data_IF_789206281523
#
_entry.id   IF_789206281523
#
_cell.length_a   1.000
_cell.length_b   1.000
_cell.length_c   1.000
_cell.angle_alpha   90.00
_cell.angle_beta   90.00
_cell.angle_gamma   90.00
#
_symmetry.space_group_name_H-M   'P 1'
#
loop_
_entity.id
_entity.type
_entity.pdbx_description
1 polymer ?
#
# COMPACT_ATOMS: atom_id res chain seq x y z
N UNK A 1 -18.06 -24.77 17.41
CA UNK A 1 -17.43 -25.63 18.77
C UNK A 1 -16.05 -24.43 18.87
N UNK A 2 -15.80 -23.93 20.06
CA UNK A 2 -14.54 -23.14 20.50
C UNK A 2 -14.06 -22.43 19.62
N UNK A 3 -14.98 -20.92 19.03
CA UNK A 3 -13.78 -20.19 19.06
C UNK A 3 -13.53 -19.46 20.11
N UNK A 4 -12.30 -19.85 20.78
CA UNK A 4 -11.82 -19.22 22.30
C UNK A 4 -12.10 -16.99 22.06
N UNK A 5 -12.37 -16.71 23.46
CA UNK A 5 -12.47 -15.71 23.46
C UNK A 5 -11.21 -14.63 23.15
N UNK A 6 -11.93 -14.46 22.08
CA UNK A 6 -10.96 -13.37 20.84
C UNK A 6 -11.08 -11.76 22.11
N UNK A 7 -10.07 -11.36 22.36
CA UNK A 7 -9.92 -9.96 23.52
C UNK A 7 -11.38 -9.52 23.20
N UNK A 8 -12.28 -9.20 24.00
CA UNK A 8 -13.30 -8.77 24.24
C UNK A 8 -13.79 -7.45 23.53
N UNK A 9 -12.67 -6.82 23.41
CA UNK A 9 -12.17 -5.20 22.44
C UNK A 9 -12.03 -5.11 21.15
N UNK A 10 -11.87 -6.10 21.02
CA UNK A 10 -11.22 -6.44 19.15
C UNK A 10 -9.36 -5.56 18.91
N UNK A 11 -8.78 -5.96 20.14
CA UNK A 11 -7.74 -5.66 20.38
C UNK A 11 -6.22 -6.78 19.95
N UNK A 12 -5.05 -6.43 19.20
CA UNK A 12 -4.58 -7.45 18.73
C UNK A 12 -4.05 -8.15 20.01
N UNK A 13 -3.96 -9.71 19.70
CA UNK A 13 -3.70 -10.31 20.69
C UNK A 13 -2.09 -10.90 20.76
N UNK A 14 -1.73 -10.70 21.20
CA UNK A 14 0.30 -10.76 21.36
C UNK A 14 0.67 -12.19 22.00
N UNK A 15 -0.21 -13.18 22.20
CA UNK A 15 0.17 -14.47 22.73
C UNK A 15 -0.50 -15.38 21.38
N UNK A 16 -1.50 -15.11 21.33
CA UNK A 16 -1.60 -15.55 19.65
C UNK A 16 -0.93 -15.20 18.82
N UNK A 17 -0.62 -14.10 18.23
CA UNK A 17 0.37 -14.06 17.27
C UNK A 17 1.68 -14.43 17.53
N UNK A 18 1.69 -14.78 18.52
CA UNK A 18 3.36 -15.56 19.57
C UNK A 18 3.37 -17.14 19.19
N UNK A 19 2.00 -17.78 19.15
CA UNK A 19 1.88 -18.84 19.34
C UNK A 19 1.71 -19.54 17.50
N UNK A 20 1.51 -18.26 16.85
CA UNK A 20 1.30 -18.39 15.11
C UNK A 20 2.86 -18.24 14.39
N UNK A 21 3.73 -17.79 15.17
CA UNK A 21 5.12 -17.01 14.34
C UNK A 21 6.14 -18.28 14.16
N UNK A 22 6.41 -18.62 13.24
CA UNK A 22 7.33 -19.21 13.03
C UNK A 22 8.88 -18.70 12.75
N UNK A 23 9.11 -17.89 12.83
CA UNK A 23 10.52 -17.15 12.62
C UNK A 23 11.41 -16.86 13.23
N UNK A 24 12.75 -17.40 12.90
CA UNK A 24 14.15 -17.54 13.65
C UNK A 24 13.84 -16.05 14.62
N UNK A 25 14.05 -14.89 13.99
CA UNK A 25 14.28 -13.51 14.59
C UNK A 25 13.06 -12.14 14.45
N UNK A 26 12.78 -12.13 13.30
CA UNK A 26 11.01 -11.32 13.23
C UNK A 26 10.04 -11.89 14.07
N UNK A 27 10.14 -10.63 15.24
CA UNK A 27 8.98 -10.77 15.06
C UNK A 27 9.06 -11.16 16.88
N UNK A 28 9.90 -11.82 16.89
CA UNK A 28 10.30 -12.72 18.44
C UNK A 28 10.28 -11.89 19.55
N UNK A 29 10.50 -10.67 19.32
CA UNK A 29 10.28 -9.34 20.42
C UNK A 29 9.08 -8.55 19.97
N UNK A 30 8.00 -8.56 20.39
CA UNK A 30 7.41 -7.24 20.22
C UNK A 30 7.14 -6.72 21.47
N UNK A 31 7.01 -4.94 21.26
CA UNK A 31 6.49 -4.20 21.73
C UNK A 31 5.20 -4.00 21.55
N UNK A 32 3.98 -3.67 21.88
CA UNK A 32 2.49 -3.58 21.66
C UNK A 32 2.08 -2.66 22.66
N UNK A 33 1.19 -0.98 22.08
CA UNK A 33 0.54 -0.07 22.59
C UNK A 33 -0.43 0.12 22.48
N UNK A 34 -1.44 0.74 23.15
CA UNK A 34 -2.57 0.69 22.67
C UNK A 34 -3.08 2.32 21.49
N UNK A 35 -2.04 3.24 22.20
CA UNK A 35 -1.97 4.50 21.33
C UNK A 35 -0.12 5.09 21.69
N UNK A 36 -0.09 5.59 20.34
CA UNK A 36 1.11 5.94 20.54
C UNK A 36 1.22 7.33 19.82
N UNK A 37 2.59 8.46 19.54
CA UNK A 37 2.90 9.25 18.51
C UNK A 37 2.84 8.62 17.46
N UNK A 38 4.05 7.61 17.20
CA UNK A 38 4.49 6.61 16.22
C UNK A 38 5.06 5.60 15.96
N UNK A 39 4.49 4.19 15.81
CA UNK A 39 6.14 3.17 15.97
C UNK A 39 7.26 3.38 15.50
N UNK A 40 7.30 4.08 14.08
CA UNK A 40 8.81 4.67 13.41
C UNK A 40 9.70 5.01 15.01
N UNK A 41 9.19 6.01 15.69
CA UNK A 41 9.90 6.87 16.94
C UNK A 41 10.01 5.80 18.09
N UNK A 42 9.12 5.19 18.35
CA UNK A 42 9.39 4.17 19.57
C UNK A 42 10.27 3.11 18.91
N UNK A 43 10.24 2.81 18.18
CA UNK A 43 11.31 1.42 17.41
C UNK A 43 12.65 2.19 16.88
N UNK A 44 12.71 3.55 16.52
CA UNK A 44 14.45 4.14 16.54
C UNK A 44 15.01 4.08 17.89
N UNK A 45 14.07 4.95 18.87
CA UNK A 45 14.37 4.75 20.35
C UNK A 45 15.11 3.31 20.59
N UNK A 46 13.94 2.65 20.46
CA UNK A 46 14.47 0.75 21.17
C UNK A 46 15.82 0.67 20.27
N UNK A 47 15.88 0.69 18.73
CA UNK A 47 17.55 0.55 17.81
C UNK A 47 18.46 0.96 18.22
N UNK A 48 17.98 2.11 18.44
CA UNK A 48 19.61 2.92 19.34
C UNK A 48 19.97 1.96 20.43
N UNK A 49 19.35 1.95 21.72
CA UNK A 49 19.28 1.26 22.76
C UNK A 49 19.89 -0.14 22.71
N UNK A 50 19.72 -0.44 21.26
CA UNK A 50 20.81 -2.32 20.96
C UNK A 50 19.52 -3.13 21.44
N UNK A 51 18.49 -3.19 20.94
CA UNK A 51 17.29 -4.10 21.21
C UNK A 51 17.58 -5.47 20.20
N UNK A 52 16.69 -6.55 20.49
CA UNK A 52 17.42 -7.60 19.22
C UNK A 52 16.87 -7.25 17.65
N UNK A 53 17.07 -7.45 16.92
CA UNK A 53 17.09 -7.41 15.59
C UNK A 53 15.68 -8.37 15.25
N UNK A 54 15.26 -7.60 14.47
CA UNK A 54 13.46 -7.87 14.10
C UNK A 54 11.95 -7.79 15.45
N UNK A 55 12.78 -6.68 15.99
CA UNK A 55 11.69 -6.70 17.11
C UNK A 55 10.87 -5.56 16.28
N UNK A 56 9.36 -5.46 17.09
CA UNK A 56 8.28 -5.14 16.22
C UNK A 56 7.71 -4.28 17.32
N UNK A 57 7.34 -2.92 17.10
CA UNK A 57 6.65 -2.08 17.58
C UNK A 57 5.30 -2.31 16.91
N UNK A 58 4.37 -2.47 17.74
CA UNK A 58 3.10 -2.62 17.08
C UNK A 58 1.87 -1.62 17.48
N UNK A 59 1.18 -0.79 17.25
CA UNK A 59 0.03 -0.17 18.41
C UNK A 59 -0.99 0.00 17.04
N UNK A 60 -2.13 0.14 17.77
CA UNK A 60 -3.83 0.07 17.45
C UNK A 60 -3.93 1.51 17.21
N UNK A 61 -3.53 2.53 17.43
CA UNK A 61 -3.37 3.59 16.69
C UNK A 61 -2.03 4.76 16.92
N UNK A 62 -2.62 5.72 16.34
CA UNK A 62 -0.80 6.45 15.97
C UNK A 62 -1.88 7.74 15.83
N UNK A 63 -1.11 8.90 17.00
CA UNK A 63 -1.63 10.15 17.06
C UNK A 63 -1.04 11.33 15.77
N UNK A 64 0.34 10.63 15.86
CA UNK A 64 1.50 11.43 14.71
C UNK A 64 1.62 10.84 13.37
N UNK A 65 1.27 9.60 13.17
CA UNK A 65 1.80 8.85 12.19
C UNK A 65 1.88 9.90 11.02
N UNK A 66 3.24 9.13 10.30
CA UNK A 66 3.76 9.89 8.88
C UNK A 66 3.93 8.75 7.90
N UNK A 67 3.59 9.51 6.95
CA UNK A 67 3.72 8.51 5.41
C UNK A 67 5.38 9.31 4.96
N UNK A 68 5.64 9.06 3.75
CA UNK A 68 6.84 9.43 2.84
C UNK A 68 6.79 10.85 3.10
N UNK A 69 7.72 11.76 3.20
CA UNK A 69 8.12 13.12 2.51
C UNK A 69 6.83 13.78 3.23
N UNK A 70 6.24 13.79 4.66
CA UNK A 70 5.48 14.35 5.39
C UNK A 70 4.13 14.06 4.80
N UNK A 71 3.86 12.99 4.30
CA UNK A 71 2.75 12.76 3.99
C UNK A 71 1.74 12.39 5.33
N UNK A 72 0.89 12.84 5.55
CA UNK A 72 -0.04 12.15 6.64
C UNK A 72 -0.61 10.86 6.29
N UNK A 73 -0.47 10.01 7.48
CA UNK A 73 -0.94 8.86 7.20
C UNK A 73 -2.26 8.47 8.68
N UNK A 74 -3.39 8.35 7.73
CA UNK A 74 -4.55 7.99 8.61
C UNK A 74 -4.60 6.34 9.65
N UNK A 75 -3.93 6.75 10.93
CA UNK A 75 -3.92 6.13 12.11
C UNK A 75 -4.59 6.06 13.04
N UNK A 76 -5.92 6.27 13.18
CA UNK A 76 -6.96 6.22 14.12
C UNK A 76 -8.00 5.40 14.14
N UNK A 77 -7.52 4.61 13.52
CA UNK A 77 -8.74 3.42 13.13
C UNK A 77 -7.92 2.23 13.56
N UNK A 78 -8.75 1.77 15.01
CA UNK A 78 -8.26 0.58 15.58
C UNK A 78 -8.58 -1.06 14.11
N UNK A 79 -8.34 -2.18 14.31
CA UNK A 79 -8.37 -3.19 13.70
C UNK A 79 -7.72 -2.67 12.48
N UNK A 80 -6.80 -1.98 12.10
CA UNK A 80 -5.69 -2.23 11.37
C UNK A 80 -4.30 -2.74 11.69
N UNK A 81 -2.86 -2.79 10.91
CA UNK A 81 -1.86 -2.87 11.53
C UNK A 81 -1.20 -2.31 11.22
N UNK A 82 -0.69 -1.48 12.31
CA UNK A 82 0.11 -0.01 12.22
C UNK A 82 1.80 -0.65 13.27
N UNK A 83 2.67 -0.64 12.39
CA UNK A 83 4.23 -1.37 13.10
C UNK A 83 4.96 -1.01 12.65
N UNK A 84 6.13 -0.79 13.44
CA UNK A 84 7.27 -0.70 12.80
C UNK A 84 8.58 -1.87 12.87
N UNK A 85 9.37 -2.50 11.96
CA UNK A 85 10.09 -3.47 12.51
C UNK A 85 11.57 -2.74 12.68
N UNK A 86 12.45 -3.22 13.55
CA UNK A 86 13.84 -2.72 13.63
C UNK A 86 14.66 -3.86 12.70
N UNK A 87 15.57 -3.11 11.90
CA UNK A 87 16.41 -3.78 10.92
C UNK A 87 17.75 -3.33 11.35
N UNK A 88 18.92 -4.63 11.80
CA UNK A 88 20.07 -4.08 11.93
C UNK A 88 20.75 -4.86 10.38
N UNK A 89 21.62 -4.26 9.81
CA UNK A 89 22.13 -4.42 8.63
C UNK A 89 23.71 -4.11 8.44
N UNK A 90 24.51 -5.13 7.37
CA UNK A 90 25.69 -4.74 7.50
C UNK A 90 26.22 -2.91 7.07
N UNK A 91 26.81 -2.56 7.47
CA UNK A 91 27.20 -1.12 7.17
C UNK A 91 27.38 -1.10 6.07
N UNK A 92 26.85 0.26 5.05
CA UNK A 92 26.53 -0.02 3.88
C UNK A 92 27.68 0.86 3.57
N UNK A 93 28.93 0.88 2.33
CA UNK A 93 30.12 1.49 2.27
C UNK A 93 29.86 2.65 1.01
N UNK A 94 28.89 2.15 0.40
CA UNK A 94 28.43 3.92 -0.25
C UNK A 94 27.15 4.28 -0.45
N UNK A 95 26.58 5.47 -0.40
CA UNK A 95 25.62 6.23 -0.85
C UNK A 95 24.48 5.07 -1.66
N UNK A 96 25.12 4.63 -2.87
CA UNK A 96 24.46 3.44 -3.97
C UNK A 96 24.17 2.56 -3.33
N UNK A 97 25.00 2.16 -2.12
CA UNK A 97 24.74 0.52 -1.35
C UNK A 97 23.40 0.64 -0.99
N UNK A 98 23.36 1.74 0.00
CA UNK A 98 22.64 2.18 1.04
C UNK A 98 21.55 2.38 -0.15
N UNK A 99 21.00 3.36 -0.49
CA UNK A 99 20.15 3.30 -1.49
C UNK A 99 19.44 2.22 -1.72
N UNK A 100 20.00 1.16 -2.26
CA UNK A 100 19.87 -0.61 -2.66
C UNK A 100 19.14 -1.27 -1.76
N UNK A 101 19.73 -0.72 -0.53
CA UNK A 101 19.90 -1.96 0.46
C UNK A 101 17.91 -1.60 1.05
N UNK A 102 17.60 -0.13 1.21
CA UNK A 102 16.70 0.66 1.47
C UNK A 102 15.55 0.07 0.57
N UNK A 103 15.56 -0.10 -0.74
CA UNK A 103 14.89 -0.45 -1.96
C UNK A 103 14.80 -1.61 -1.82
N UNK A 104 15.36 -2.34 -1.60
CA UNK A 104 15.80 -4.24 -1.25
C UNK A 104 14.83 -4.44 -0.42
N UNK A 105 14.87 -3.53 1.15
CA UNK A 105 14.29 -4.07 1.98
C UNK A 105 12.76 -3.42 2.03
N UNK A 106 12.35 -2.33 1.08
CA UNK A 106 10.74 -1.76 0.85
C UNK A 106 10.13 -2.99 -0.06
N UNK A 107 10.91 -3.23 -1.14
CA UNK A 107 10.37 -4.13 -1.95
C UNK A 107 9.95 -5.47 -1.52
N UNK A 108 10.63 -6.18 -0.39
CA UNK A 108 10.24 -7.59 0.28
C UNK A 108 8.91 -6.74 1.54
N UNK A 109 9.17 -6.01 2.08
CA UNK A 109 8.42 -5.74 2.76
C UNK A 109 6.38 -5.75 1.96
N UNK A 110 6.69 -5.39 0.68
CA UNK A 110 5.44 -5.32 -0.30
C UNK A 110 5.41 -6.78 -0.25
N UNK A 111 6.63 -7.88 -1.40
CA UNK A 111 6.70 -8.93 -1.95
C UNK A 111 5.56 -9.83 -0.45
N UNK A 112 5.99 -9.72 1.02
CA UNK A 112 5.73 -10.01 2.13
C UNK A 112 4.15 -10.11 2.15
N UNK A 113 3.67 -9.08 1.61
CA UNK A 113 2.39 -8.54 1.94
C UNK A 113 1.71 -9.24 0.59
N UNK A 114 2.02 -9.40 -0.60
CA UNK A 114 1.31 -9.46 -1.41
C UNK A 114 1.25 -11.35 -1.52
N UNK A 115 2.40 -12.16 -0.39
CA UNK A 115 2.03 -13.74 -0.44
C UNK A 115 1.05 -13.56 0.52
N UNK A 116 1.16 -12.79 1.15
CA UNK A 116 -0.39 -13.02 2.47
C UNK A 116 -1.73 -12.69 2.11
N UNK A 117 -1.75 -11.87 0.91
CA UNK A 117 -2.92 -11.79 0.15
C UNK A 117 -3.12 -13.14 -0.99
N UNK A 118 -2.03 -13.58 -1.55
CA UNK A 118 -2.24 -14.76 -2.21
C UNK A 118 -2.92 -15.67 -1.47
N UNK A 119 -1.99 -16.20 -0.57
CA UNK A 119 -2.47 -17.12 0.92
C UNK A 119 -3.99 -17.11 1.68
N UNK A 120 -4.70 -15.75 1.68
CA UNK A 120 -5.77 -15.37 1.59
C UNK A 120 -6.43 -15.42 0.45
N UNK A 121 -6.36 -15.84 -0.74
CA UNK A 121 -6.83 -16.05 -1.79
C UNK A 121 -7.71 -14.96 -2.68
N UNK A 122 -6.96 -13.47 -2.24
CA UNK A 122 -6.96 -12.66 -2.58
C UNK A 122 -6.47 -11.90 -3.79
N UNK A 123 -7.15 -11.56 -5.30
CA UNK A 123 -6.85 -11.14 -6.28
C UNK A 123 -6.20 -9.87 -6.52
N UNK A 124 -5.67 -9.10 -7.49
CA UNK A 124 -6.01 -7.54 -7.93
C UNK A 124 -4.39 -6.93 -6.45
N UNK A 125 -3.79 -8.03 -5.73
CA UNK A 125 -2.93 -6.94 -4.96
C UNK A 125 -1.54 -6.56 -5.84
N UNK A 126 -1.22 -5.64 -5.79
CA UNK A 126 0.04 -5.29 -6.86
C UNK A 126 0.72 -4.15 -5.67
N UNK A 127 2.17 -3.98 -6.20
CA UNK A 127 3.37 -3.17 -5.59
C UNK A 127 2.70 -1.46 -6.50
N UNK A 128 2.75 -0.68 -5.90
CA UNK A 128 2.82 0.46 -6.35
C UNK A 128 3.65 1.44 -6.34
N UNK A 129 4.67 1.32 -6.79
CA UNK A 129 6.34 1.76 -6.91
C UNK A 129 6.13 3.27 -6.35
N UNK A 130 7.18 3.31 -5.32
CA UNK A 130 7.84 2.44 -4.51
C UNK A 130 7.58 1.80 -3.06
N UNK A 131 6.50 2.27 -2.62
CA UNK A 131 6.18 2.19 -1.38
C UNK A 131 4.70 2.17 -1.09
N UNK A 132 4.06 1.72 -1.72
CA UNK A 132 2.64 1.44 -2.03
C UNK A 132 2.56 0.03 -2.07
N UNK A 133 1.39 -0.83 -1.56
CA UNK A 133 0.48 -1.77 -1.71
C UNK A 133 -0.77 -1.20 -2.09
N UNK A 134 -1.05 -1.71 -3.34
CA UNK A 134 -2.91 -1.36 -3.76
C UNK A 134 -3.45 -2.42 -4.12
N UNK A 135 -4.82 -1.89 -4.32
CA UNK A 135 -5.68 -3.46 -4.71
C UNK A 135 -6.87 -2.64 -5.65
N UNK A 136 -6.97 -2.60 -7.00
CA UNK A 136 -7.77 -2.32 -8.17
C UNK A 136 -7.57 -0.57 -7.78
N UNK A 137 -6.68 -0.37 -8.11
CA UNK A 137 -5.99 1.24 -8.43
C UNK A 137 -6.01 2.01 -6.42
N UNK A 138 -6.35 1.00 -5.85
CA UNK A 138 -6.57 1.86 -3.99
C UNK A 138 -5.68 1.12 -3.31
N UNK A 139 -5.22 2.21 -2.49
CA UNK A 139 -4.15 1.78 -0.90
C UNK A 139 -4.52 1.20 0.16
N UNK A 140 -3.97 -0.11 -0.14
CA UNK A 140 -4.22 -1.05 1.12
C UNK A 140 -2.90 -0.76 2.06
N UNK A 141 -1.94 -0.75 2.00
CA UNK A 141 -0.54 -0.27 2.26
C UNK A 141 -0.10 0.70 2.30
N UNK A 142 1.26 0.98 2.97
CA UNK A 142 2.17 2.13 2.95
C UNK A 142 3.03 1.26 3.63
N UNK A 143 4.24 1.52 3.17
CA UNK A 143 5.72 0.98 3.19
C UNK A 143 6.55 2.47 3.56
N UNK A 144 7.38 2.58 4.61
CA UNK A 144 8.22 3.48 5.00
C UNK A 144 9.29 2.91 5.37
N UNK A 145 10.27 3.04 4.71
CA UNK A 145 11.67 3.20 5.74
C UNK A 145 12.70 4.15 5.80
N UNK A 146 13.19 4.01 6.51
CA UNK A 146 13.71 4.82 7.61
C UNK A 146 15.45 4.63 8.06
N UNK A 147 16.45 5.26 7.83
CA UNK A 147 17.48 5.01 7.65
C UNK A 147 17.96 5.77 9.43
N UNK A 148 18.22 5.06 10.25
CA UNK A 148 18.28 5.82 11.27
C UNK A 148 19.85 5.84 11.87
N UNK A 149 20.95 5.72 10.95
CA UNK A 149 22.25 5.65 11.30
C UNK A 149 23.05 4.37 11.46
N UNK A 150 24.21 4.79 12.26
CA UNK A 150 24.70 3.50 12.51
C UNK A 150 25.01 3.34 13.65
N UNK A 151 24.90 1.67 14.70
CA UNK A 151 24.67 1.39 15.99
C UNK A 151 26.03 0.08 16.07
N UNK A 152 26.51 0.33 17.18
CA UNK A 152 27.81 -0.90 17.17
C UNK A 152 27.10 -2.08 17.53
N UNK A 153 27.17 -3.32 17.23
CA UNK A 153 26.58 -4.56 17.19
C UNK A 153 27.74 -4.95 18.87
N UNK A 154 27.07 -6.70 18.92
CA UNK A 154 27.77 -6.53 20.40
C UNK A 154 29.40 -6.79 20.35
N UNK A 155 30.05 -6.91 19.09
CA UNK A 155 31.28 -7.35 18.80
C UNK A 155 32.27 -6.56 18.54
N UNK A 156 31.08 -5.21 18.57
CA UNK A 156 31.92 -3.71 18.12
C UNK A 156 31.77 -3.16 16.92
N UNK A 157 31.78 -3.69 15.56
CA UNK A 157 31.19 -3.83 14.61
C UNK A 157 30.43 -2.80 14.21
N UNK A 158 30.15 -1.78 13.53
CA UNK A 158 29.08 -1.30 12.94
C UNK A 158 28.29 -1.40 12.46
N UNK A 159 26.72 -1.53 12.67
CA UNK A 159 25.88 -1.75 11.80
C UNK A 159 24.67 -0.70 11.20
N UNK A 160 24.41 -0.70 9.85
CA UNK A 160 23.40 -0.36 9.80
C UNK A 160 21.95 -0.17 10.51
N UNK A 161 21.28 0.38 11.12
CA UNK A 161 19.91 0.71 11.64
C UNK A 161 18.92 1.31 10.42
N UNK A 162 18.01 0.19 10.30
CA UNK A 162 16.49 0.71 9.64
C UNK A 162 15.38 0.53 10.23
N UNK A 163 14.42 1.19 10.22
CA UNK A 163 13.74 1.29 10.66
C UNK A 163 12.44 1.16 9.19
N UNK A 164 11.89 -0.35 9.28
CA UNK A 164 10.59 -0.35 8.40
C UNK A 164 9.20 -0.21 8.91
N UNK A 165 8.53 0.87 8.68
CA UNK A 165 7.36 1.21 9.11
C UNK A 165 6.04 0.94 8.12
N UNK A 166 5.29 0.05 8.53
CA UNK A 166 4.02 -0.43 7.69
C UNK A 166 3.05 0.34 8.65
N UNK A 167 2.12 0.52 7.64
CA UNK A 167 0.20 1.25 7.72
C UNK A 167 -0.44 -0.15 7.04
N UNK A 168 -1.04 -0.85 7.21
CA UNK A 168 -1.84 -1.93 6.51
C UNK A 168 -3.13 -1.81 7.14
N UNK A 169 -4.19 -1.67 5.82
CA UNK A 169 -5.52 -1.34 6.24
C UNK A 169 -6.01 -2.99 6.15
N UNK A 170 -6.39 -3.41 7.38
CA UNK A 170 -6.73 -4.80 7.39
C UNK A 170 -8.38 -4.80 7.81
N UNK A 171 -9.07 -4.41 8.50
CA UNK A 171 -10.22 -4.88 9.10
C UNK A 171 -11.51 -3.41 9.34
N UNK A 172 -10.73 -2.09 8.86
CA UNK A 172 -11.61 -0.91 8.87
C UNK A 172 -12.22 -1.07 7.46
N UNK A 173 -13.29 -0.16 7.95
CA UNK A 173 -14.73 -0.57 7.31
C UNK A 173 -14.63 0.51 6.19
N UNK A 174 -13.93 0.62 5.52
CA UNK A 174 -14.03 2.10 3.93
C UNK A 174 -14.87 2.37 3.92
N UNK A 175 -15.91 1.38 4.25
CA UNK A 175 -17.44 2.18 3.62
C UNK A 175 -18.07 2.89 4.59
N UNK A 176 -17.36 3.48 5.92
CA UNK A 176 -17.71 4.67 6.47
C UNK A 176 -17.11 5.62 6.25
N UNK A 177 -16.37 5.49 5.39
CA UNK A 177 -15.27 6.78 4.74
C UNK A 177 -15.65 7.55 3.19
N UNK A 178 -16.94 7.31 3.00
CA UNK A 178 -17.11 7.87 1.26
C UNK A 178 -15.87 8.37 0.60
N UNK A 179 -15.42 9.28 1.44
CA UNK A 179 -14.00 10.60 1.06
C UNK A 179 -13.09 9.43 0.04
N UNK A 180 -12.66 8.28 0.98
CA UNK A 180 -11.52 7.45 1.00
C UNK A 180 -12.31 6.03 -0.35
N UNK A 181 -13.02 6.15 -0.86
CA UNK A 181 -13.50 5.20 -1.86
C UNK A 181 -12.61 5.20 -3.05
N UNK A 182 -12.30 6.38 -3.49
CA UNK A 182 -11.81 6.25 -4.56
C UNK A 182 -9.84 6.33 -4.39
N UNK A 183 -9.13 6.49 -2.68
CA UNK A 183 -8.12 5.91 -2.57
C UNK A 183 -7.18 5.75 -2.12
N UNK A 184 -8.76 4.51 -1.18
CA UNK A 184 -8.04 3.48 -0.10
C UNK A 184 -8.92 2.50 -0.28
N UNK A 185 -8.28 1.21 -0.17
CA UNK A 185 -9.63 0.11 0.65
C UNK A 185 -8.57 -0.74 1.85
N UNK A 186 -9.56 -1.72 2.40
CA UNK A 186 -8.55 -2.57 2.96
C UNK A 186 -9.35 -4.12 2.61
N UNK A 187 -8.38 -4.88 3.27
CA UNK A 187 -8.16 -6.58 3.41
C UNK A 187 -9.49 -7.02 3.45
N UNK A 188 -10.43 -6.67 4.38
CA UNK A 188 -11.31 -6.72 4.54
C UNK A 188 -12.65 -6.71 3.57
N UNK A 189 -12.33 -5.10 3.10
CA UNK A 189 -13.73 -4.88 1.99
C UNK A 189 -13.25 -6.10 0.66
N UNK A 190 -11.67 -6.42 0.14
CA UNK A 190 -11.40 -7.12 -0.87
C UNK A 190 -11.72 -8.83 -0.47
N UNK A 191 -11.71 -9.07 1.17
CA UNK A 191 -12.32 -10.16 1.45
C UNK A 191 -13.72 -10.45 1.31
N UNK A 192 -14.56 -9.35 0.88
CA UNK A 192 -16.00 -9.12 0.38
C UNK A 192 -16.51 -8.91 2.29
N UNK A 193 -16.30 -8.42 2.58
CA UNK A 193 -16.57 -7.81 4.31
C UNK A 193 -15.98 -9.00 5.29
N UNK A 194 -15.33 -10.17 5.18
CA UNK A 194 -15.07 -11.03 6.19
C UNK A 194 -14.27 -10.58 6.65
N UNK A 195 -13.94 -10.80 8.27
CA UNK A 195 -12.98 -10.41 8.89
C UNK A 195 -11.95 -11.26 8.83
N UNK A 196 -10.76 -10.49 8.84
CA UNK A 196 -9.27 -11.14 8.99
C UNK A 196 -8.83 -10.80 10.46
N UNK A 197 -8.15 -12.57 10.19
CA UNK A 197 -7.38 -12.30 11.86
C UNK A 197 -6.03 -11.70 11.78
N UNK A 198 -5.42 -10.68 12.18
CA UNK A 198 -4.73 -9.81 12.50
C UNK A 198 -3.67 -11.03 12.87
N UNK A 199 -3.21 -11.58 13.66
CA UNK A 199 -2.54 -11.83 14.27
C UNK A 199 -1.84 -12.69 13.14
N UNK A 200 -2.86 -13.60 12.52
CA UNK A 200 -2.28 -14.28 11.56
C UNK A 200 -1.51 -14.50 10.59
N UNK A 201 -2.52 -13.08 9.53
CA UNK A 201 -2.00 -12.29 8.79
C UNK A 201 -0.49 -11.46 9.34
N UNK A 202 -0.42 -11.02 10.94
CA UNK A 202 0.78 -10.28 10.91
C UNK A 202 2.14 -11.62 11.07
N UNK A 203 1.80 -12.87 11.75
CA UNK A 203 2.77 -13.72 11.44
C UNK A 203 3.28 -14.23 10.23
N UNK A 204 2.04 -14.52 9.30
CA UNK A 204 2.43 -15.23 7.40
C UNK A 204 3.63 -13.57 7.12
N UNK A 205 3.02 -12.53 7.27
CA UNK A 205 4.07 -11.67 7.16
C UNK A 205 5.27 -11.77 7.61
N UNK A 206 5.30 -11.99 8.36
CA UNK A 206 6.46 -11.84 9.64
C UNK A 206 7.65 -12.99 8.69
N UNK A 207 6.92 -14.43 8.63
CA UNK A 207 7.51 -15.68 7.78
C UNK A 207 8.00 -15.21 6.47
N UNK A 208 7.23 -14.68 5.85
CA UNK A 208 7.45 -14.49 4.40
C UNK A 208 8.55 -13.22 4.59
N UNK A 209 9.07 -12.48 5.15
CA UNK A 209 9.43 -11.23 5.10
C UNK A 209 10.75 -11.54 5.60
N UNK A 210 11.12 -12.44 6.81
CA UNK A 210 12.30 -13.06 7.58
C UNK A 210 12.93 -13.85 5.39
N UNK A 211 11.90 -14.85 5.25
CA UNK A 211 12.49 -15.56 4.13
C UNK A 211 13.00 -14.77 3.15
N UNK A 212 12.80 -13.62 2.37
CA UNK A 212 12.86 -12.66 1.51
C UNK A 212 13.26 -11.92 1.99
N UNK A 213 14.38 -11.27 3.44
CA UNK A 213 15.43 -10.71 3.55
C UNK A 213 16.90 -11.31 3.50
N UNK A 214 16.57 -12.90 3.21
CA UNK A 214 17.73 -13.57 3.23
C UNK A 214 18.02 -13.60 1.66
N UNK A 215 17.10 -13.45 0.83
CA UNK A 215 17.38 -12.75 -0.88
C UNK A 215 18.45 -12.39 -0.94
N UNK A 216 19.25 -12.84 -2.12
CA UNK A 216 20.32 -11.63 -2.72
C UNK A 216 19.28 -10.69 -3.53
N UNK A 217 20.22 -9.82 -4.10
CA UNK A 217 19.77 -8.44 -4.68
C UNK A 217 19.24 -9.08 -6.25
N UNK A 218 19.69 -10.03 -6.92
CA UNK A 218 19.83 -10.19 -8.30
C UNK A 218 18.34 -11.40 -8.08
N UNK A 219 18.38 -12.05 -7.34
CA UNK A 219 16.98 -12.95 -6.93
C UNK A 219 15.80 -11.85 -6.61
N UNK A 220 15.74 -11.04 -6.06
CA UNK A 220 14.66 -9.76 -5.18
C UNK A 220 14.27 -9.40 -6.70
N UNK A 221 15.09 -8.61 -7.60
CA UNK A 221 14.72 -7.92 -8.77
C UNK A 221 14.37 -9.12 -10.13
N UNK A 222 14.89 -10.33 -10.33
CA UNK A 222 14.08 -11.34 -10.66
C UNK A 222 12.91 -11.29 -10.35
N UNK A 223 12.66 -11.11 -9.26
CA UNK A 223 11.32 -11.60 -8.53
C UNK A 223 10.16 -10.36 -9.02
N UNK A 224 10.90 -9.25 -8.78
CA UNK A 224 10.28 -8.29 -8.40
C UNK A 224 9.82 -7.57 -10.52
N UNK A 225 10.46 -8.09 -11.40
CA UNK A 225 10.58 -8.09 -12.99
C UNK A 225 9.52 -8.78 -13.12
N UNK A 226 9.23 -10.04 -12.76
CA UNK A 226 8.13 -11.06 -13.33
C UNK A 226 6.54 -11.05 -12.66
N UNK A 227 6.51 -9.89 -11.47
CA UNK A 227 5.29 -9.40 -10.61
C UNK A 227 4.90 -8.19 -11.61
N UNK A 228 3.41 -8.10 -11.24
CA UNK A 228 2.81 -6.77 -11.83
C UNK A 228 3.07 -5.87 -11.07
N UNK A 229 4.61 -5.60 -10.32
CA UNK A 229 5.00 -4.34 -9.76
C UNK A 229 5.40 -3.57 -11.18
N UNK A 230 5.26 -4.15 -12.48
CA UNK A 230 5.77 -3.37 -13.46
C UNK A 230 4.81 -3.55 -14.48
N UNK A 231 3.80 -2.28 -14.09
CA UNK A 231 2.87 -1.99 -15.36
C UNK A 231 3.96 -1.30 -16.60
N UNK A 232 4.51 -1.97 -17.41
CA UNK A 232 5.11 -1.50 -18.22
C UNK A 232 3.88 -1.01 -19.17
N UNK A 233 4.10 0.51 -19.71
CA UNK A 233 3.01 0.50 -20.81
C UNK A 233 2.31 1.43 -19.75
N UNK A 234 2.37 1.75 -18.91
CA UNK A 234 0.95 1.61 -17.83
C UNK A 234 1.38 3.84 -18.42
N UNK A 235 0.31 4.35 -18.30
CA UNK A 235 0.21 5.60 -18.25
C UNK A 235 0.34 6.43 -17.12
N UNK A 236 1.30 7.31 -16.90
CA UNK A 236 1.47 7.85 -15.40
C UNK A 236 1.20 9.50 -15.56
N UNK A 237 0.90 10.28 -14.18
CA UNK A 237 1.28 11.30 -14.22
C UNK A 237 2.00 11.57 -13.23
N UNK A 238 3.78 11.95 -13.75
CA UNK A 238 4.99 12.61 -13.00
C UNK A 238 4.58 13.54 -12.44
N UNK A 239 4.82 13.67 -11.19
CA UNK A 239 4.93 14.81 -10.63
C UNK A 239 6.10 15.36 -9.38
N UNK A 240 6.82 16.00 -10.29
CA UNK A 240 8.43 16.40 -9.18
C UNK A 240 8.66 16.89 -8.32
N UNK A 241 9.13 16.97 -7.58
CA UNK A 241 9.25 16.95 -6.01
C UNK A 241 10.03 18.48 -6.07
N UNK A 242 10.64 18.31 -6.07
CA UNK A 242 11.99 19.54 -5.90
C UNK A 242 11.19 21.43 -7.18
N UNK A 243 10.77 20.76 -8.16
CA UNK A 243 9.82 21.75 -9.09
C UNK A 243 8.18 21.78 -8.81
N UNK A 244 8.12 21.11 -8.89
CA UNK A 244 6.27 20.68 -8.32
C UNK A 244 5.66 20.33 -9.45
N UNK A 245 6.62 20.38 -10.90
CA UNK A 245 6.28 20.39 -12.43
C UNK A 245 5.58 19.27 -12.52
N UNK A 246 4.43 19.06 -12.72
CA UNK A 246 3.49 17.93 -13.10
C UNK A 246 3.31 17.70 -14.79
N UNK A 247 3.68 16.32 -15.50
CA UNK A 247 3.50 16.30 -16.67
C UNK A 247 2.97 14.48 -16.93
N UNK A 248 2.53 14.47 -18.08
CA UNK A 248 1.69 13.18 -18.34
C UNK A 248 3.36 12.06 -18.61
N UNK A 249 3.31 10.92 -18.90
CA UNK A 249 4.70 9.79 -19.36
C UNK A 249 4.02 8.23 -19.42
N UNK A 250 5.08 7.19 -20.08
CA UNK A 250 4.67 5.91 -19.91
C UNK A 250 5.61 5.34 -19.37
N UNK A 251 5.55 4.67 -18.11
CA UNK A 251 6.62 3.86 -17.63
C UNK A 251 7.10 2.81 -18.47
N UNK A 252 8.51 3.10 -18.39
CA UNK A 252 9.06 1.93 -19.43
C UNK A 252 9.96 0.65 -18.52
N UNK A 253 10.49 1.20 -18.02
CA UNK A 253 11.21 -0.07 -17.07
C UNK A 253 11.99 0.78 -15.44
N UNK A 254 12.59 -0.35 -15.03
CA UNK A 254 12.51 -0.13 -13.66
C UNK A 254 13.86 -0.59 -13.84
N UNK A 255 15.61 -0.20 -13.77
CA UNK A 255 16.76 -0.69 -13.41
C UNK A 255 17.02 -1.55 -12.44
N UNK A 256 18.39 -2.15 -12.28
CA UNK A 256 18.68 -3.27 -11.49
C UNK A 256 18.57 -2.59 -9.88
N UNK A 257 18.83 -1.39 -9.73
CA UNK A 257 19.48 -0.02 -9.33
C UNK A 257 18.30 0.76 -8.85
N UNK A 258 16.77 0.08 -9.15
CA UNK A 258 16.06 0.58 -8.36
C UNK A 258 15.11 2.23 -9.34
N UNK A 259 15.77 2.39 -10.61
CA UNK A 259 15.48 3.24 -11.04
C UNK A 259 14.88 3.73 -11.94
N UNK A 260 13.69 4.75 -12.15
CA UNK A 260 12.20 4.30 -12.49
C UNK A 260 12.58 5.11 -14.24
N UNK A 261 13.05 4.50 -15.09
CA UNK A 261 12.50 5.18 -16.44
C UNK A 261 11.59 5.24 -17.12
N UNK A 262 11.12 6.88 -17.14
CA UNK A 262 9.78 7.21 -18.03
C UNK A 262 9.82 7.88 -19.47
N UNK A 263 9.02 7.72 -20.36
CA UNK A 263 9.28 8.17 -21.37
C UNK A 263 8.00 8.90 -21.59
N UNK A 264 8.39 10.68 -21.78
CA UNK A 264 7.29 11.64 -21.68
C UNK A 264 6.83 11.80 -23.25
N UNK A 265 5.48 13.18 -23.50
CA UNK A 265 4.80 13.12 -24.62
C UNK A 265 5.72 13.57 -25.65
N UNK A 266 6.61 14.00 -25.57
CA UNK A 266 7.75 14.40 -26.47
C UNK A 266 8.56 12.93 -26.98
N UNK A 267 8.84 12.45 -26.24
CA UNK A 267 9.40 11.12 -26.52
C UNK A 267 10.69 11.14 -25.91
N UNK A 268 10.92 12.22 -25.09
CA UNK A 268 12.27 11.96 -24.21
C UNK A 268 12.07 11.12 -22.58
N UNK A 269 13.60 10.46 -22.77
CA UNK A 269 13.22 9.67 -21.59
C UNK A 269 13.89 10.17 -20.37
N UNK A 270 13.63 10.10 -19.43
CA UNK A 270 13.87 10.21 -18.23
C UNK A 270 14.03 9.21 -17.20
N UNK A 271 15.01 9.01 -16.93
CA UNK A 271 15.60 8.05 -15.92
C UNK A 271 15.96 8.67 -14.14
N UNK A 272 14.90 8.47 -13.09
CA UNK A 272 14.84 8.97 -12.41
C UNK A 272 14.96 8.25 -10.88
N UNK A 273 15.42 9.07 -9.57
CA UNK A 273 15.23 7.64 -8.32
C UNK A 273 13.65 7.89 -7.76
N UNK A 274 13.14 7.44 -6.14
CA UNK A 274 12.01 7.49 -5.87
C UNK A 274 12.15 9.13 -4.71
N UNK A 275 13.23 9.57 -4.74
CA UNK A 275 13.63 10.80 -4.72
C UNK A 275 13.19 11.81 -5.26
N UNK A 276 12.92 11.80 -6.51
CA UNK A 276 12.89 12.65 -7.74
C UNK A 276 10.86 13.10 -7.78
N UNK A 277 10.52 11.74 -8.11
CA UNK A 277 8.99 12.39 -7.99
C UNK A 277 8.14 11.43 -7.39
N UNK A 278 6.96 11.47 -7.68
CA UNK A 278 5.70 10.92 -7.08
C UNK A 278 5.14 10.55 -8.54
N UNK A 279 4.82 9.20 -8.81
CA UNK A 279 3.87 8.63 -9.69
C UNK A 279 2.09 8.15 -9.47
N UNK A 280 1.42 8.60 -10.66
CA UNK A 280 -0.09 8.22 -10.16
C UNK A 280 -0.67 7.67 -11.50
N UNK A 281 -1.34 6.52 -11.77
CA UNK A 281 -2.06 5.99 -13.08
C UNK A 281 -2.67 7.20 -13.74
N UNK A 282 -2.65 7.18 -14.63
CA UNK A 282 -3.74 8.24 -15.62
C UNK A 282 -4.90 6.96 -16.34
N UNK A 283 -6.04 6.89 -16.22
CA UNK A 283 -6.61 6.03 -16.49
C UNK A 283 -6.72 6.32 -17.90
N UNK A 284 -6.86 5.00 -18.37
CA UNK A 284 -7.18 5.54 -20.28
C UNK A 284 -8.72 4.80 -20.82
N UNK A 285 -9.54 4.81 -19.66
CA UNK A 285 -10.83 4.36 -20.09
C UNK A 285 -11.68 5.26 -18.77
N UNK A 286 -12.93 5.47 -19.13
CA UNK A 286 -13.96 6.38 -18.64
C UNK A 286 -15.25 5.48 -18.24
N UNK A 287 -15.96 5.54 -16.93
CA UNK A 287 -16.94 5.18 -17.11
C UNK A 287 -17.90 6.48 -16.44
N UNK A 288 -19.00 6.88 -17.22
CA UNK A 288 -19.83 7.93 -16.82
C UNK A 288 -21.28 7.13 -16.41
N UNK A 289 -21.39 8.00 -15.60
CA UNK A 289 -22.38 7.49 -14.23
C UNK A 289 -23.44 8.99 -14.56
N UNK A 290 -24.96 8.61 -14.66
CA UNK A 290 -25.73 9.09 -14.55
C UNK A 290 -26.86 8.66 -14.02
N UNK A 291 -27.17 9.80 -12.53
CA UNK A 291 -28.55 9.22 -11.25
C UNK A 291 -29.49 10.00 -11.92
N UNK A 292 -29.97 10.54 -12.67
CA UNK A 292 -31.20 11.25 -12.66
C UNK A 292 -31.26 13.19 -12.64
N UNK A 293 -31.70 13.96 -13.11
CA UNK A 293 -31.62 15.25 -12.92
C UNK A 293 -32.20 15.93 -11.44
N UNK A 294 -33.49 14.78 -11.48
CA UNK A 294 -33.79 14.54 -9.12
C UNK A 294 -33.38 14.33 -8.47
N UNK A 295 -31.73 13.75 -8.85
CA UNK A 295 -31.12 13.34 -7.50
C UNK A 295 -30.46 14.36 -6.62
N UNK A 296 -30.21 13.86 -5.37
CA UNK A 296 -29.41 14.68 -4.25
C UNK A 296 -28.06 14.29 -4.53
N UNK A 297 -27.40 15.30 -4.37
CA UNK A 297 -25.64 14.96 -4.40
C UNK A 297 -25.37 13.81 -3.57
N UNK A 298 -25.85 13.69 -2.33
CA UNK A 298 -25.42 12.71 -1.55
C UNK A 298 -25.31 11.16 -2.25
N UNK A 299 -26.90 11.34 -3.25
CA UNK A 299 -27.20 9.97 -3.92
C UNK A 299 -26.21 9.36 -5.13
N UNK A 300 -25.99 10.99 -5.11
CA UNK A 300 -24.51 11.09 -6.14
C UNK A 300 -23.34 10.69 -6.28
N UNK A 301 -23.44 10.95 -4.86
CA UNK A 301 -21.80 10.65 -4.67
C UNK A 301 -21.68 9.20 -3.44
N UNK A 302 -22.90 8.64 -3.14
CA UNK A 302 -22.68 7.62 -3.02
C UNK A 302 -22.60 6.12 -4.10
N UNK A 303 -23.11 6.56 -5.08
CA UNK A 303 -22.98 5.80 -6.31
C UNK A 303 -21.77 5.28 -6.75
N UNK A 304 -21.43 6.93 -7.01
CA UNK A 304 -19.63 7.10 -7.96
C UNK A 304 -18.80 6.70 -6.71
N UNK A 305 -19.16 6.57 -5.20
CA UNK A 305 -17.99 5.54 -4.06
C UNK A 305 -18.16 4.31 -4.81
N UNK A 306 -19.65 3.88 -4.59
CA UNK A 306 -20.29 2.11 -4.85
C UNK A 306 -19.43 1.81 -6.06
N UNK A 307 -19.33 2.80 -7.28
CA UNK A 307 -18.42 2.22 -8.39
C UNK A 307 -17.15 2.30 -8.24
N UNK A 308 -16.76 3.53 -7.70
CA UNK A 308 -15.01 3.35 -7.56
C UNK A 308 -14.56 2.41 -6.78
N UNK A 309 -15.50 1.54 -5.79
CA UNK A 309 -15.19 0.75 -5.01
C UNK A 309 -14.83 -1.11 -5.30
N UNK A 310 -15.73 -0.83 -7.20
CA UNK A 310 -16.45 -1.93 -7.60
C UNK A 310 -14.61 -2.08 -8.87
N UNK A 311 -14.28 -0.92 -9.31
CA UNK A 311 -13.43 -0.90 -10.89
C UNK A 311 -12.44 -0.76 -10.37
N UNK A 312 -11.47 -1.67 -11.30
CA UNK A 312 -9.90 -1.07 -11.34
C UNK A 312 -9.31 0.19 -11.62
N UNK A 313 -9.19 1.32 -10.37
CA UNK A 313 -8.99 2.62 -11.03
C UNK A 313 -7.65 2.82 -11.13
N UNK A 314 -6.61 1.89 -11.35
CA UNK A 314 -5.32 1.97 -12.66
C UNK A 314 -6.04 2.20 -13.85
N UNK A 315 -7.33 1.58 -14.36
CA UNK A 315 -7.63 1.43 -15.96
C UNK A 315 -9.22 2.44 -16.05
N UNK A 316 -9.61 2.58 -15.43
CA UNK A 316 -11.09 3.09 -15.18
C UNK A 316 -11.11 4.74 -14.72
N UNK A 317 -11.75 5.79 -14.98
CA UNK A 317 -11.91 6.85 -14.26
C UNK A 317 -13.58 6.61 -14.14
N UNK A 318 -13.86 7.94 -13.20
CA UNK A 318 -15.27 7.79 -12.58
C UNK A 318 -15.61 8.88 -12.94
N UNK A 319 -16.67 9.72 -13.79
CA UNK A 319 -17.23 11.31 -13.79
C UNK A 319 -18.94 10.42 -13.94
N UNK A 320 -19.25 11.62 -12.75
CA UNK A 320 -20.88 12.02 -12.91
C UNK A 320 -21.20 13.03 -13.60
N UNK A 321 -22.30 12.56 -14.27
CA UNK A 321 -22.71 13.38 -15.53
C UNK A 321 -24.07 13.82 -15.57
N UNK A 322 -24.34 14.74 -16.45
CA UNK A 322 -25.54 15.19 -16.62
C UNK A 322 -26.06 14.89 -17.74
N UNK A 323 -27.90 15.38 -18.15
CA UNK A 323 -28.70 14.73 -19.14
C UNK A 323 -27.94 15.45 -20.71
N UNK A 324 -27.65 16.64 -20.80
CA UNK A 324 -27.09 17.08 -21.97
C UNK A 324 -25.87 16.20 -22.53
N UNK A 325 -25.00 15.92 -21.55
CA UNK A 325 -23.96 14.94 -21.98
C UNK A 325 -24.52 13.40 -22.10
N UNK A 326 -25.66 13.08 -22.12
CA UNK A 326 -26.25 11.43 -22.85
C UNK A 326 -26.18 11.67 -24.11
N UNK A 327 -26.08 12.97 -24.82
CA UNK A 327 -26.73 12.49 -26.27
C UNK A 327 -25.25 12.14 -27.10
N UNK A 328 -24.16 12.15 -26.90
CA UNK A 328 -22.55 11.66 -27.02
C UNK A 328 -22.41 10.72 -27.64
N UNK A 329 -23.20 9.77 -27.49
CA UNK A 329 -22.21 8.28 -26.80
C UNK A 329 -23.28 7.31 -27.54
N UNK A 330 -22.25 5.88 -27.63
CA UNK A 330 -23.28 4.86 -27.58
C UNK A 330 -23.49 4.45 -26.26
N UNK A 331 -24.74 4.36 -25.80
CA UNK A 331 -25.17 3.98 -24.55
C UNK A 331 -25.91 2.58 -24.17
N UNK A 332 -25.37 2.21 -23.30
CA UNK A 332 -25.64 1.02 -22.41
C UNK A 332 -26.45 1.10 -21.34
N UNK A 333 -27.89 1.35 -21.31
CA UNK A 333 -28.99 1.64 -20.35
C UNK A 333 -29.16 -0.27 -19.21
N UNK A 334 -29.36 0.10 -17.76
CA UNK A 334 -29.85 -0.75 -17.04
C UNK A 334 -30.85 -0.27 -15.85
N UNK A 335 -31.93 -0.66 -16.39
CA UNK A 335 -32.92 -0.44 -15.31
C UNK A 335 -33.30 -1.01 -14.09
N UNK A 336 -33.34 -0.31 -13.18
CA UNK A 336 -33.44 -1.07 -12.07
C UNK A 336 -34.99 -0.86 -11.91
N UNK A 337 -35.26 -1.96 -11.02
CA UNK A 337 -36.92 -2.25 -10.99
C UNK A 337 -37.32 -1.08 -9.75
N UNK A 338 -36.25 -0.38 -8.84
CA UNK A 338 -37.13 0.63 -8.62
C UNK A 338 -37.26 2.37 -8.94
N UNK A 339 -38.02 2.83 -8.79
CA UNK A 339 -37.81 4.28 -9.77
C UNK A 339 -36.78 5.56 -9.26
N UNK A 340 -35.17 4.97 -9.01
CA UNK A 340 -34.49 6.06 -8.88
C UNK A 340 -33.51 5.63 -9.97
N UNK A 341 -33.69 6.35 -11.12
CA UNK A 341 -32.45 5.54 -12.28
C UNK A 341 -31.65 5.39 -12.65
N UNK A 342 -30.99 4.95 -12.97
CA UNK A 342 -29.27 4.27 -13.10
C UNK A 342 -28.87 4.32 -14.61
N UNK A 343 -28.36 4.73 -15.30
CA UNK A 343 -27.61 4.88 -16.59
C UNK A 343 -25.81 4.56 -16.41
N UNK A 344 -25.59 3.37 -17.10
CA UNK A 344 -23.93 3.30 -16.87
C UNK A 344 -23.65 3.63 -18.10
N UNK A 345 -22.94 4.68 -18.86
CA UNK A 345 -22.50 4.62 -20.47
C UNK A 345 -20.60 3.81 -19.95
N UNK A 346 -20.74 3.28 -21.25
CA UNK A 346 -19.02 3.17 -21.37
C UNK A 346 -18.30 3.31 -22.45
N UNK A 347 -17.48 4.52 -22.07
CA UNK A 347 -17.02 4.44 -23.44
C UNK A 347 -15.59 4.15 -23.79
N UNK A 348 -15.02 4.01 -24.73
CA UNK A 348 -13.82 3.51 -25.59
C UNK A 348 -13.93 1.84 -25.76
N UNK A 349 -15.26 0.54 -26.06
CA UNK A 349 -14.82 -0.40 -26.14
C UNK A 349 -14.58 -1.21 -26.78
N UNK A 350 -15.55 -0.90 -28.38
CA UNK A 350 -16.08 -1.05 -29.75
C UNK A 350 -15.44 -0.54 -31.03
N UNK A 351 -14.06 0.39 -30.38
CA UNK A 351 -13.21 0.55 -31.58
C UNK A 351 -12.02 -0.03 -31.80
#
# INVERSE_FOLDING_TARGET
MDVSESTRDGTFDVEKFSSKLETSYVGRRMVYTKVTGTTMDDAREDGLRGCPDGTIHLAETQTKARGYKNHSWNALNTGNLYFSIILYRPKAISDEMNYKAIFDTELVAGLSLLQVASDLRLDNFCLKWPNDVWVKGRKVAGILLEDAGLVKGAEGEERQLYILGMGINVNSDMRRHPELYGIATSVRCENRGGFIDREEMMASFCGNLERLLKCDHDTLYDMASKSQLFDKGLRVRVTEYNSGQTFPGVMKNITSDWMVTIQDDNGKLLTKSQYDFSLRPIPSKKILVYNGDAADQQSANGLLAMFQSLVDLVQFSIENISDKKLQEGNIYIYPTKKKRTHIILYSDFFN
#
